data_IF_197578277337
#
_entry.id   IF_197578277337
#
_cell.length_a   1.000
_cell.length_b   1.000
_cell.length_c   1.000
_cell.angle_alpha   90.00
_cell.angle_beta   90.00
_cell.angle_gamma   90.00
#
_symmetry.space_group_name_H-M   'P 1'
#
loop_
_entity.id
_entity.type
_entity.pdbx_description
1 polymer ?
#
# COMPACT_ATOMS: atom_id res chain seq x y z
N UNK A 1 -27.95 -4.99 46.56
CA UNK A 1 -27.47 -4.30 45.43
C UNK A 1 -28.47 -4.72 44.67
N UNK A 2 -28.82 -3.93 43.38
CA UNK A 2 -29.60 -3.76 42.11
C UNK A 2 -28.97 -4.23 41.12
N UNK A 3 -29.07 -5.40 39.55
CA UNK A 3 -28.59 -5.30 38.80
C UNK A 3 -28.00 -4.51 38.34
N UNK A 4 -28.28 -3.29 38.13
CA UNK A 4 -27.79 -2.27 38.02
C UNK A 4 -26.44 -1.61 37.98
N UNK A 5 -26.41 -2.14 39.81
CA UNK A 5 -24.79 -1.73 40.36
C UNK A 5 -23.98 -2.21 40.00
N UNK A 6 -24.55 -3.60 40.24
CA UNK A 6 -23.00 -4.70 39.74
C UNK A 6 -23.03 -4.42 38.06
N UNK A 7 -23.88 -4.13 36.87
CA UNK A 7 -23.35 -4.48 35.86
C UNK A 7 -22.70 -3.05 35.61
N UNK A 8 -22.97 -1.91 36.57
CA UNK A 8 -22.03 0.01 36.34
C UNK A 8 -20.91 -0.56 36.81
N UNK A 9 -20.93 -2.04 37.77
CA UNK A 9 -19.33 -2.34 38.54
C UNK A 9 -18.93 -2.81 37.40
N UNK A 10 -18.86 -3.64 37.15
CA UNK A 10 -18.39 -4.81 35.49
C UNK A 10 -18.05 -3.75 34.69
N UNK A 11 -18.81 -2.78 33.87
CA UNK A 11 -18.14 -2.08 32.88
C UNK A 11 -17.11 -1.09 33.52
N UNK A 12 -17.29 -0.60 34.84
CA UNK A 12 -16.30 0.51 35.34
C UNK A 12 -14.79 -0.48 35.43
N UNK A 13 -15.30 -1.90 36.05
CA UNK A 13 -13.68 -2.21 36.51
C UNK A 13 -13.19 -2.87 35.02
N UNK A 14 -13.85 -3.21 34.11
CA UNK A 14 -13.11 -4.12 32.70
C UNK A 14 -13.14 -2.27 31.94
N UNK A 15 -13.65 -1.02 32.05
CA UNK A 15 -12.86 0.16 31.37
C UNK A 15 -11.21 0.13 31.93
N UNK A 16 -11.57 0.31 33.32
CA UNK A 16 -9.82 0.31 34.35
C UNK A 16 -9.01 -0.77 33.64
N UNK A 17 -9.57 -1.43 34.12
CA UNK A 17 -8.68 -3.05 33.17
C UNK A 17 -7.83 -2.33 31.51
N UNK A 18 -8.88 -1.95 30.90
CA UNK A 18 -8.73 -1.93 29.56
C UNK A 18 -7.49 -0.47 29.81
N UNK A 19 -7.98 0.47 30.37
CA UNK A 19 -6.94 1.54 30.54
C UNK A 19 -5.80 1.35 30.98
N UNK A 20 -6.06 0.68 31.79
CA UNK A 20 -4.44 0.06 32.93
C UNK A 20 -3.74 -0.76 31.48
N UNK A 21 -4.52 -1.76 30.64
CA UNK A 21 -3.40 -2.12 29.70
C UNK A 21 -2.80 -1.35 28.64
N UNK A 22 -3.84 -0.94 28.40
CA UNK A 22 -3.49 0.17 27.26
C UNK A 22 -2.02 1.07 27.91
N UNK A 23 -2.12 1.68 28.88
CA UNK A 23 -1.19 2.74 29.42
C UNK A 23 0.17 1.70 29.57
N UNK A 24 0.00 0.09 29.93
CA UNK A 24 1.05 -0.41 30.16
C UNK A 24 1.71 -0.73 28.56
N UNK A 25 1.01 -0.68 27.80
CA UNK A 25 1.31 -0.94 26.18
C UNK A 25 2.28 0.45 25.59
N UNK A 26 1.76 1.22 26.26
CA UNK A 26 2.34 2.63 26.03
C UNK A 26 3.80 2.53 26.14
N UNK A 27 3.73 2.50 27.84
CA UNK A 27 5.33 2.70 28.20
C UNK A 27 6.03 1.67 27.26
N UNK A 28 5.87 0.16 27.53
CA UNK A 28 6.47 -0.59 26.49
C UNK A 28 7.00 0.07 25.42
N UNK A 29 5.93 0.59 24.65
CA UNK A 29 6.28 1.37 22.94
C UNK A 29 6.94 2.16 23.31
N UNK A 30 6.95 3.10 24.15
CA UNK A 30 7.63 4.68 24.44
C UNK A 30 9.22 4.11 24.96
N UNK A 31 9.52 3.33 25.49
CA UNK A 31 10.67 2.38 25.93
C UNK A 31 11.72 1.76 24.51
N UNK A 32 10.74 1.82 23.34
CA UNK A 32 11.64 1.08 22.57
C UNK A 32 12.17 2.20 21.26
N UNK A 33 13.46 1.96 20.87
CA UNK A 33 14.45 2.61 20.24
C UNK A 33 14.45 1.80 18.94
N UNK A 34 13.56 2.61 18.07
CA UNK A 34 12.87 1.84 17.04
C UNK A 34 13.28 2.87 15.70
N UNK A 35 14.27 2.53 14.67
CA UNK A 35 14.89 3.05 13.44
C UNK A 35 13.66 3.20 12.45
N UNK A 36 13.80 4.83 11.62
CA UNK A 36 13.20 4.52 11.14
C UNK A 36 12.86 3.87 9.67
N UNK A 37 13.98 2.86 9.10
CA UNK A 37 13.93 1.75 8.22
C UNK A 37 13.67 0.54 9.01
N UNK A 38 12.40 0.25 8.82
CA UNK A 38 12.14 -1.21 9.52
C UNK A 38 11.65 -2.27 8.55
N UNK A 39 12.46 -2.24 7.30
CA UNK A 39 12.13 -2.93 6.10
C UNK A 39 12.71 -4.32 6.13
N UNK A 40 13.75 -4.77 7.11
CA UNK A 40 14.00 -5.94 7.43
C UNK A 40 13.10 -6.80 8.33
N UNK A 41 12.03 -6.20 8.83
CA UNK A 41 11.10 -7.12 9.55
C UNK A 41 10.29 -8.34 8.36
N UNK A 42 10.22 -7.65 7.45
CA UNK A 42 9.77 -8.44 6.38
C UNK A 42 10.27 -9.71 5.71
N UNK A 43 11.28 -9.61 5.88
CA UNK A 43 12.39 -10.65 5.41
C UNK A 43 11.63 -11.76 6.71
N UNK A 44 11.94 -11.90 7.87
CA UNK A 44 11.42 -12.67 8.91
C UNK A 44 9.73 -12.75 9.02
N UNK A 45 8.73 -12.05 8.60
CA UNK A 45 7.39 -12.02 9.01
C UNK A 45 7.13 -13.18 7.12
N UNK A 46 7.98 -12.86 6.04
CA UNK A 46 7.48 -13.31 5.00
C UNK A 46 6.57 -14.65 4.95
N UNK A 47 7.15 -16.07 5.99
CA UNK A 47 6.19 -17.16 5.93
C UNK A 47 5.34 -17.17 6.13
N UNK A 48 4.50 -16.39 7.31
CA UNK A 48 3.69 -16.50 8.31
C UNK A 48 2.79 -15.32 7.74
N UNK A 49 3.57 -13.93 7.01
CA UNK A 49 2.72 -12.83 6.94
C UNK A 49 1.18 -12.76 6.55
N UNK A 50 0.63 -13.41 5.75
CA UNK A 50 -0.72 -13.70 5.36
C UNK A 50 -1.71 -14.08 6.26
N UNK A 51 -0.65 -15.31 7.22
CA UNK A 51 -1.87 -15.89 8.02
C UNK A 51 -2.27 -14.55 9.24
N UNK A 52 -1.22 -13.96 9.46
CA UNK A 52 -1.05 -12.86 10.42
C UNK A 52 -2.00 -11.44 10.18
N UNK A 53 -1.93 -11.22 8.70
CA UNK A 53 -2.99 -9.75 8.54
C UNK A 53 -4.34 -10.38 7.92
N UNK A 54 -4.43 -12.19 7.90
CA UNK A 54 -6.22 -12.09 7.15
C UNK A 54 -7.44 -11.84 8.29
N UNK A 55 -7.53 -11.98 9.19
CA UNK A 55 -8.79 -12.00 10.69
C UNK A 55 -8.57 -10.11 10.18
N UNK A 56 -7.36 -9.55 10.24
CA UNK A 56 -7.88 -7.75 9.94
C UNK A 56 -8.29 -7.59 8.36
N UNK A 57 -7.60 -8.21 7.56
CA UNK A 57 -8.21 -7.37 6.30
C UNK A 57 -9.39 -8.19 5.92
N UNK A 58 -9.69 -8.74 6.58
CA UNK A 58 -11.29 -9.89 6.71
C UNK A 58 -12.31 -8.75 7.17
N UNK A 59 -12.05 -8.17 8.42
CA UNK A 59 -12.48 -7.71 8.81
C UNK A 59 -12.67 -5.80 8.54
N UNK A 60 -11.98 -6.00 8.07
CA UNK A 60 -11.72 -4.20 7.11
C UNK A 60 -12.28 -4.42 6.26
N UNK A 61 -12.45 -5.67 5.20
CA UNK A 61 -13.08 -5.87 4.15
C UNK A 61 -11.97 -5.59 2.99
N UNK A 62 -10.89 -5.29 3.30
CA UNK A 62 -9.77 -5.17 2.25
C UNK A 62 -9.46 -5.87 1.15
N UNK A 63 -9.78 -7.13 0.86
CA UNK A 63 -9.67 -7.78 -0.29
C UNK A 63 -10.88 -6.83 -1.11
N UNK A 64 -11.62 -6.42 -0.79
CA UNK A 64 -12.82 -5.79 -1.97
C UNK A 64 -12.07 -4.37 -2.38
N UNK A 65 -11.77 -3.38 -1.75
CA UNK A 65 -10.89 -2.75 -1.51
C UNK A 65 -9.54 -2.86 -2.60
N UNK A 66 -8.84 -3.92 -2.08
CA UNK A 66 -7.76 -4.24 -3.44
C UNK A 66 -8.24 -4.61 -4.63
N UNK A 67 -9.61 -5.18 -4.84
CA UNK A 67 -9.98 -5.49 -6.02
C UNK A 67 -10.56 -3.87 -6.76
N UNK A 68 -11.22 -3.57 -5.94
CA UNK A 68 -11.66 -2.58 -7.14
C UNK A 68 -10.59 -1.30 -7.60
N UNK A 69 -9.92 -1.19 -6.63
CA UNK A 69 -7.98 -0.54 -7.41
C UNK A 69 -7.60 -1.75 -7.89
N UNK A 70 -7.37 -2.09 -8.06
CA UNK A 70 -6.29 -3.21 -9.05
C UNK A 70 -6.95 -3.53 -10.25
N UNK A 71 -8.37 -3.64 -10.57
CA UNK A 71 -8.69 -3.61 -11.37
C UNK A 71 -9.13 -2.52 -12.56
N UNK A 72 -8.24 -1.65 -11.82
CA UNK A 72 -8.21 0.03 -12.44
C UNK A 72 -6.86 -0.15 -13.32
N UNK A 73 -6.01 -1.12 -13.13
CA UNK A 73 -4.45 -1.52 -14.12
C UNK A 73 -4.52 -2.04 -15.33
N UNK A 74 -4.13 -1.39 -16.01
CA UNK A 74 -3.52 -1.61 -17.33
C UNK A 74 -2.61 -1.16 -18.40
N UNK A 75 -1.96 -2.00 -19.47
CA UNK A 75 -1.01 -1.34 -19.85
C UNK A 75 0.07 -2.46 -19.35
N UNK A 76 1.57 -1.67 -19.04
CA UNK A 76 2.56 -2.07 -18.90
C UNK A 76 2.38 -1.71 -17.04
N UNK A 77 2.48 -2.49 -16.06
CA UNK A 77 1.65 -2.32 -14.73
C UNK A 77 3.20 -2.86 -13.87
N UNK A 78 3.15 -1.74 -13.33
CA UNK A 78 4.12 -1.86 -12.27
C UNK A 78 3.87 -2.10 -10.38
N UNK A 79 3.95 -3.22 -9.89
CA UNK A 79 3.41 -3.16 -8.35
C UNK A 79 4.54 -2.90 -7.28
N UNK A 80 4.47 -1.79 -6.68
CA UNK A 80 6.14 -1.86 -5.59
C UNK A 80 5.59 -2.24 -4.61
N UNK A 81 6.38 -3.07 -3.61
CA UNK A 81 5.96 -3.02 -2.08
C UNK A 81 5.07 -4.26 -2.43
N UNK A 82 4.78 -5.26 -3.48
CA UNK A 82 3.94 -6.50 -3.66
C UNK A 82 4.11 -7.19 -2.68
N UNK A 83 5.02 -7.35 -1.69
CA UNK A 83 4.51 -8.26 -0.17
C UNK A 83 4.51 -9.73 -0.53
N UNK A 84 4.01 -10.54 -0.24
CA UNK A 84 3.36 -12.13 -0.60
C UNK A 84 2.26 -11.89 -1.59
N UNK A 85 2.42 -10.97 -2.49
CA UNK A 85 1.05 -11.28 -3.62
C UNK A 85 0.29 -11.08 -3.25
N UNK A 86 -0.54 -10.36 -2.26
CA UNK A 86 -2.01 -10.21 -1.77
C UNK A 86 -2.83 -9.58 -3.33
N UNK A 87 -2.63 -8.88 -4.03
CA UNK A 87 -3.07 -8.60 -4.75
C UNK A 87 -3.35 -9.01 -6.08
N UNK A 88 -2.66 -10.63 -6.35
CA UNK A 88 -2.60 -11.51 -7.37
C UNK A 88 -3.52 -11.36 -8.07
N UNK A 89 -4.37 -12.04 -7.64
CA UNK A 89 -5.72 -12.50 -7.93
C UNK A 89 -6.24 -11.43 -8.27
N UNK A 90 -6.78 -10.30 -8.20
CA UNK A 90 -7.23 -9.10 -9.02
C UNK A 90 -6.82 -8.31 -10.16
N UNK A 91 -5.58 -8.90 -10.70
CA UNK A 91 -5.07 -8.58 -11.82
C UNK A 91 -6.25 -9.19 -12.99
N UNK A 92 -6.42 -7.79 -13.92
CA UNK A 92 -7.01 -8.14 -15.09
C UNK A 92 -6.18 -8.72 -16.23
N UNK A 93 -5.56 -9.66 -16.58
CA UNK A 93 -4.19 -10.17 -17.10
C UNK A 93 -4.72 -10.54 -18.93
N UNK A 94 -4.12 -9.37 -19.54
CA UNK A 94 -3.92 -9.96 -21.40
C UNK A 94 -4.69 -8.08 -21.80
N UNK A 95 -3.85 -7.76 -22.30
CA UNK A 95 -4.77 -6.60 -23.35
C UNK A 95 -5.55 -6.44 -23.93
N UNK A 96 -6.75 -6.05 -23.87
CA UNK A 96 -8.01 -6.40 -25.02
C UNK A 96 -8.03 -4.60 -25.52
N UNK A 97 -8.16 -4.46 -26.31
CA UNK A 97 -8.51 -3.23 -27.19
C UNK A 97 -10.53 -3.14 -27.38
N UNK A 98 -10.96 -2.12 -26.95
CA UNK A 98 -12.42 -2.21 -27.23
C UNK A 98 -12.25 -0.23 -27.37
N UNK A 99 -13.87 -0.03 -27.00
CA UNK A 99 -14.75 0.87 -26.97
C UNK A 99 -15.12 1.53 -25.61
N UNK A 100 -15.05 2.61 -25.18
CA UNK A 100 -16.18 2.80 -24.00
C UNK A 100 -17.66 3.21 -24.63
N UNK A 101 -18.29 3.86 -23.18
CA UNK A 101 -19.48 3.68 -23.53
C UNK A 101 -19.83 5.30 -24.58
N UNK A 102 -18.97 5.81 -24.77
CA UNK A 102 -18.53 7.24 -25.51
C UNK A 102 -18.17 6.85 -27.19
N UNK A 103 -17.31 5.23 -27.37
CA UNK A 103 -17.09 5.08 -28.43
C UNK A 103 -15.65 5.68 -28.45
N UNK A 104 -15.32 6.55 -27.30
CA UNK A 104 -13.59 6.17 -27.40
C UNK A 104 -12.40 4.97 -27.19
N UNK A 105 -11.55 4.81 -27.93
CA UNK A 105 -10.50 3.72 -27.79
C UNK A 105 -10.16 3.78 -26.22
N UNK A 106 -10.41 2.42 -26.33
CA UNK A 106 -10.19 2.43 -24.29
C UNK A 106 -8.61 0.68 -25.09
N UNK A 107 -7.72 0.61 -23.46
CA UNK A 107 -7.22 -0.66 -23.55
C UNK A 107 -7.47 -0.94 -22.03
N UNK A 108 -8.21 -2.14 -21.92
CA UNK A 108 -8.40 -2.65 -21.11
C UNK A 108 -7.26 -3.93 -20.53
N UNK A 109 -7.24 -4.50 -19.52
CA UNK A 109 -6.27 -5.55 -18.63
C UNK A 109 -4.79 -5.25 -18.85
N UNK A 110 -4.11 -6.01 -18.06
CA UNK A 110 -2.46 -5.69 -17.89
C UNK A 110 -1.79 -6.32 -19.20
N UNK A 111 -0.62 -5.39 -19.96
CA UNK A 111 0.09 -5.97 -20.90
C UNK A 111 0.78 -6.72 -20.51
N UNK A 112 1.78 -6.72 -19.64
CA UNK A 112 2.59 -6.76 -18.47
C UNK A 112 3.11 -6.54 -17.22
N UNK A 113 3.26 -7.41 -16.05
CA UNK A 113 3.07 -6.71 -14.96
C UNK A 113 4.91 -7.07 -14.10
N UNK A 114 4.95 -5.97 -13.67
CA UNK A 114 6.50 -6.27 -12.95
C UNK A 114 6.34 -6.16 -11.59
N UNK A 115 6.43 -7.18 -10.61
CA UNK A 115 6.55 -7.37 -9.22
C UNK A 115 7.97 -6.70 -8.75
N UNK A 116 7.86 -5.64 -7.29
CA UNK A 116 9.19 -5.64 -6.87
C UNK A 116 9.22 -5.22 -5.45
N UNK A 117 9.84 -6.07 -4.68
CA UNK A 117 9.61 -5.54 -3.17
C UNK A 117 11.02 -5.47 -2.55
N UNK A 118 11.29 -5.04 -1.46
CA UNK A 118 12.93 -4.92 -0.94
C UNK A 118 13.33 -6.60 -0.27
N UNK A 119 11.91 -7.21 0.22
CA UNK A 119 12.14 -8.55 0.77
C UNK A 119 12.68 -9.76 -0.49
N UNK A 120 13.69 -10.09 -0.81
CA UNK A 120 13.23 -11.14 -1.60
C UNK A 120 12.69 -12.58 -0.97
N UNK A 121 11.93 -12.59 0.03
CA UNK A 121 11.78 -13.89 0.90
C UNK A 121 10.34 -13.36 0.13
N UNK A 122 9.74 -12.46 0.62
CA UNK A 122 8.28 -11.53 -0.07
C UNK A 122 8.16 -11.66 -1.46
N UNK A 123 8.98 -11.45 -2.31
CA UNK A 123 9.26 -12.30 -4.19
C UNK A 123 9.43 -13.63 -3.93
N UNK A 124 9.40 -14.35 -3.46
CA UNK A 124 9.71 -15.77 -3.83
C UNK A 124 8.30 -16.19 -3.16
N UNK A 125 7.76 -16.06 -1.78
CA UNK A 125 6.24 -16.43 -2.42
C UNK A 125 5.34 -15.39 -3.20
N UNK A 126 5.48 -14.65 -3.77
CA UNK A 126 4.74 -13.78 -4.60
C UNK A 126 4.49 -14.79 -5.73
N UNK A 127 6.08 -15.01 -6.75
CA UNK A 127 6.32 -15.62 -7.44
C UNK A 127 5.76 -17.05 -7.47
N UNK A 128 5.76 -17.47 -6.47
CA UNK A 128 5.35 -19.48 -6.14
C UNK A 128 3.55 -18.91 -6.33
N UNK A 129 3.04 -18.08 -5.73
CA UNK A 129 1.60 -17.83 -5.87
C UNK A 129 1.09 -17.31 -7.06
N UNK A 130 1.65 -16.58 -7.79
CA UNK A 130 1.58 -15.90 -9.08
C UNK A 130 1.47 -17.40 -9.94
N UNK A 131 2.58 -17.90 -10.32
CA UNK A 131 2.46 -18.99 -10.94
C UNK A 131 1.67 -20.30 -10.32
N UNK A 132 0.64 -20.58 -9.79
CA UNK A 132 -0.32 -21.45 -9.09
C UNK A 132 -1.27 -20.84 -9.53
N UNK A 133 -1.95 -19.07 -9.73
CA UNK A 133 -2.85 -18.58 -10.26
C UNK A 133 -2.64 -18.37 -11.54
N UNK A 134 -2.03 -18.09 -12.41
CA UNK A 134 -1.40 -17.61 -13.38
C UNK A 134 -0.69 -18.07 -14.23
N UNK A 135 -0.69 -19.58 -14.58
CA UNK A 135 0.20 -20.77 -15.01
C UNK A 135 0.60 -20.32 -16.56
N UNK A 136 -0.46 -19.45 -17.59
CA UNK A 136 -0.28 -19.06 -18.76
C UNK A 136 -0.02 -17.63 -18.88
N UNK A 137 0.15 -16.83 -18.09
CA UNK A 137 0.55 -15.56 -18.54
C UNK A 137 1.87 -15.54 -18.34
N UNK A 138 2.72 -15.21 -19.42
CA UNK A 138 4.31 -15.05 -19.78
C UNK A 138 4.55 -13.82 -19.29
N UNK A 139 4.10 -12.72 -19.30
CA UNK A 139 4.77 -11.30 -19.75
C UNK A 139 4.63 -10.82 -18.00
N UNK A 140 5.71 -11.73 -16.81
CA UNK A 140 5.43 -10.88 -15.65
C UNK A 140 7.02 -11.21 -15.52
N UNK A 141 7.32 -10.04 -14.26
CA UNK A 141 8.37 -10.16 -13.97
C UNK A 141 8.43 -9.90 -12.62
N UNK A 142 9.51 -10.52 -11.29
CA UNK A 142 9.58 -10.84 -10.15
C UNK A 142 11.24 -10.10 -9.54
N UNK A 143 11.19 -8.94 -9.02
CA UNK A 143 12.37 -8.30 -8.80
C UNK A 143 12.42 -8.20 -7.30
N UNK A 144 13.56 -8.16 -6.45
CA UNK A 144 13.91 -7.67 -5.23
C UNK A 144 14.60 -6.49 -5.29
N UNK A 145 14.32 -5.85 -5.23
CA UNK A 145 14.97 -4.45 -5.21
C UNK A 145 14.11 -3.48 -4.54
N UNK A 146 14.75 -2.24 -4.49
CA UNK A 146 14.33 -0.76 -3.94
C UNK A 146 13.51 0.00 -4.84
N UNK A 147 12.22 0.37 -4.68
CA UNK A 147 11.00 0.91 -5.08
C UNK A 147 12.01 1.96 -6.18
N UNK A 148 12.92 2.68 -5.25
CA UNK A 148 13.42 4.12 -6.00
C UNK A 148 14.20 3.97 -7.02
N UNK A 149 14.84 2.29 -7.35
CA UNK A 149 15.70 2.06 -8.08
C UNK A 149 15.52 1.62 -9.65
N UNK A 150 14.14 1.82 -9.37
CA UNK A 150 13.07 0.97 -10.08
C UNK A 150 13.13 1.87 -11.98
N UNK A 151 13.73 0.90 -12.67
CA UNK A 151 13.84 1.86 -14.03
C UNK A 151 12.62 1.36 -15.39
N UNK A 152 11.96 1.83 -15.84
CA UNK A 152 11.16 1.06 -16.95
C UNK A 152 11.90 0.23 -17.84
N UNK A 153 10.74 -0.62 -18.32
CA UNK A 153 11.13 -1.74 -19.31
C UNK A 153 12.35 -0.84 -20.78
N UNK A 154 13.57 -1.22 -20.95
CA UNK A 154 14.15 -0.19 -22.11
C UNK A 154 13.26 -1.11 -23.54
N UNK A 155 12.71 0.32 -24.20
CA UNK A 155 12.30 -0.35 -25.54
C UNK A 155 13.26 0.69 -26.63
N UNK A 156 14.27 -0.19 -27.04
CA UNK A 156 14.99 0.71 -27.93
C UNK A 156 15.38 2.43 -27.29
N UNK A 157 15.74 3.15 -28.14
CA UNK A 157 15.84 4.50 -27.89
C UNK A 157 15.27 5.36 -27.29
N UNK A 158 13.61 4.99 -27.40
CA UNK A 158 12.79 6.01 -26.86
C UNK A 158 12.58 5.81 -24.96
N UNK A 159 11.94 6.74 -24.19
CA UNK A 159 11.97 6.59 -22.97
C UNK A 159 10.38 5.79 -22.94
N UNK A 160 10.81 4.95 -21.91
CA UNK A 160 9.44 3.91 -21.74
C UNK A 160 9.01 4.42 -20.38
N UNK A 161 7.67 3.85 -20.21
CA UNK A 161 6.98 4.21 -18.53
C UNK A 161 5.73 3.27 -18.26
N UNK A 162 5.35 3.53 -17.34
CA UNK A 162 4.46 2.54 -16.74
C UNK A 162 3.06 2.54 -16.54
N UNK A 163 2.38 2.66 -17.68
CA UNK A 163 0.90 2.86 -18.02
C UNK A 163 0.49 2.66 -16.36
N UNK A 164 0.48 1.99 -15.71
CA UNK A 164 -0.05 1.99 -14.14
C UNK A 164 1.07 1.24 -12.89
N UNK A 165 0.68 2.16 -11.80
CA UNK A 165 1.56 1.58 -11.45
C UNK A 165 1.06 1.55 -10.12
N UNK A 166 1.01 0.69 -9.37
CA UNK A 166 0.16 -0.02 -8.21
C UNK A 166 0.72 -0.61 -7.05
N UNK A 167 0.38 0.78 -5.56
CA UNK A 167 1.19 0.53 -4.56
C UNK A 167 -0.11 0.50 -3.17
N UNK A 168 0.11 -0.62 -2.43
CA UNK A 168 -0.95 -1.11 -1.55
C UNK A 168 -0.02 -1.50 0.04
N UNK A 169 -0.21 -0.69 1.36
CA UNK A 169 0.35 -1.23 2.38
C UNK A 169 1.60 -0.77 2.35
N UNK A 170 2.39 -0.25 1.67
CA UNK A 170 3.88 0.17 1.49
C UNK A 170 4.78 1.43 1.98
N UNK A 171 4.01 2.11 1.88
CA UNK A 171 4.21 3.54 2.10
C UNK A 171 5.02 3.55 3.81
N UNK A 172 3.80 3.24 5.00
CA UNK A 172 4.49 3.35 6.30
C UNK A 172 5.64 2.30 6.38
N UNK A 173 6.44 1.60 5.57
CA UNK A 173 7.47 1.08 6.05
C UNK A 173 8.79 1.65 4.65
N UNK A 174 8.40 2.89 3.95
CA UNK A 174 9.63 3.45 3.46
C UNK A 174 10.54 3.96 3.96
N UNK A 175 11.65 4.48 4.63
CA UNK A 175 12.50 5.75 5.02
C UNK A 175 11.89 7.17 4.46
N UNK A 176 11.25 6.90 3.15
CA UNK A 176 11.43 8.47 2.47
C UNK A 176 10.28 7.92 2.00
N UNK A 177 9.22 7.94 1.70
CA UNK A 177 7.66 7.78 0.92
C UNK A 177 7.32 8.82 -0.01
N UNK A 178 7.93 10.63 0.00
CA UNK A 178 7.81 11.12 -0.33
C UNK A 178 8.70 11.30 -1.42
N UNK A 179 9.74 11.11 -1.65
CA UNK A 179 10.85 10.81 -2.73
C UNK A 179 10.61 9.50 -3.25
N UNK A 180 9.91 8.41 -2.97
CA UNK A 180 9.43 7.29 -3.78
C UNK A 180 8.41 7.68 -4.54
N UNK A 181 7.14 8.52 -3.39
CA UNK A 181 6.13 9.14 -4.79
C UNK A 181 6.68 9.75 -5.79
N UNK A 182 7.44 10.52 -5.94
CA UNK A 182 7.72 11.13 -6.89
C UNK A 182 8.98 10.67 -7.57
N UNK A 183 9.22 9.47 -7.19
CA UNK A 183 10.30 8.60 -8.40
C UNK A 183 9.23 7.87 -9.17
N UNK A 184 8.08 7.01 -8.57
CA UNK A 184 7.07 6.63 -9.01
C UNK A 184 6.78 7.45 -10.01
N UNK A 185 6.21 8.99 -9.47
CA UNK A 185 6.07 9.71 -10.76
C UNK A 185 6.67 9.61 -12.29
N UNK A 186 7.96 10.43 -11.79
CA UNK A 186 8.57 10.25 -12.90
C UNK A 186 8.49 9.08 -14.15
N UNK A 187 8.66 7.53 -13.89
CA UNK A 187 8.29 7.11 -14.57
C UNK A 187 7.20 6.59 -14.74
N UNK A 188 6.04 6.96 -14.26
CA UNK A 188 4.97 6.69 -14.91
C UNK A 188 4.47 7.34 -16.10
N UNK A 189 3.70 7.19 -17.42
CA UNK A 189 3.32 7.51 -18.22
C UNK A 189 2.80 9.05 -18.04
N UNK A 190 3.53 10.34 -18.48
CA UNK A 190 2.71 11.51 -18.29
C UNK A 190 1.65 11.83 -18.54
N UNK A 191 0.72 11.07 -20.15
CA UNK A 191 -0.81 12.11 -20.51
C UNK A 191 -1.84 10.91 -19.59
N UNK A 192 -1.39 9.63 -19.87
CA UNK A 192 -2.51 8.78 -19.51
C UNK A 192 -2.40 7.47 -17.99
N UNK A 193 -1.32 8.08 -17.83
CA UNK A 193 -0.75 6.99 -16.84
C UNK A 193 -1.14 6.73 -15.39
N UNK A 194 -1.51 6.15 -14.64
CA UNK A 194 -1.82 6.02 -13.00
C UNK A 194 -1.29 5.70 -12.10
N UNK A 195 -1.19 6.18 -10.55
CA UNK A 195 -1.11 5.44 -9.68
C UNK A 195 -1.66 5.44 -8.89
N UNK A 196 -1.98 3.97 -8.18
CA UNK A 196 -3.36 3.64 -7.52
C UNK A 196 -2.55 2.89 -6.38
N UNK A 197 -3.02 3.76 -5.21
CA UNK A 197 -2.71 3.78 -3.93
C UNK A 197 -3.81 3.12 -2.78
N UNK A 198 -3.32 2.23 -2.20
CA UNK A 198 -3.76 1.80 -1.28
C UNK A 198 -3.39 1.66 -0.05
N UNK A 199 -3.24 2.88 1.48
CA UNK A 199 -2.77 2.88 2.18
C UNK A 199 -2.91 2.70 3.84
N UNK A 200 -2.50 2.54 5.11
CA UNK A 200 -3.13 3.06 5.71
C UNK A 200 -2.23 4.39 6.27
N UNK A 201 -2.86 5.03 7.41
CA UNK A 201 -2.43 5.74 8.19
C UNK A 201 -3.21 7.13 9.27
N UNK A 202 -3.11 8.20 9.08
CA UNK A 202 -3.53 9.05 10.35
C UNK A 202 -5.07 9.25 9.84
N UNK A 203 -5.73 9.02 10.88
CA UNK A 203 -7.56 9.36 11.06
C UNK A 203 -7.51 10.47 10.72
N UNK A 204 -8.90 10.60 10.20
CA UNK A 204 -10.24 12.44 10.51
C UNK A 204 -9.96 12.61 12.27
N UNK A 205 -9.90 12.14 13.25
CA UNK A 205 -9.92 12.20 14.49
C UNK A 205 -8.46 11.98 15.43
N UNK A 206 -8.47 13.25 16.01
CA UNK A 206 -7.60 12.93 17.14
C UNK A 206 -6.89 12.43 18.14
N UNK A 207 -7.97 11.90 18.61
CA UNK A 207 -8.03 11.19 20.19
C UNK A 207 -7.82 9.94 19.14
N UNK A 208 -8.04 9.35 18.03
CA UNK A 208 -7.52 8.17 17.69
C UNK A 208 -6.20 8.14 16.65
N UNK A 209 -5.51 9.82 16.58
CA UNK A 209 -4.34 9.96 15.90
C UNK A 209 -3.10 9.56 17.43
N UNK A 210 -3.84 9.95 18.36
CA UNK A 210 -2.67 9.74 19.65
C UNK A 210 -2.59 8.33 20.05
N UNK A 211 -3.75 7.65 20.19
CA UNK A 211 -3.57 6.15 20.29
C UNK A 211 -2.54 5.21 19.04
N UNK A 212 -2.52 6.05 17.77
CA UNK A 212 -1.78 5.22 16.89
C UNK A 212 -0.40 5.54 16.73
N UNK A 213 -0.09 7.15 17.45
CA UNK A 213 1.26 7.99 17.68
C UNK A 213 1.72 6.92 18.95
N UNK A 214 0.95 6.63 20.35
CA UNK A 214 1.46 6.62 21.80
C UNK A 214 1.57 5.10 20.81
N UNK A 215 0.99 3.70 20.13
CA UNK A 215 1.41 2.79 19.84
C UNK A 215 2.18 2.94 18.65
N UNK A 216 2.52 3.86 18.17
CA UNK A 216 3.51 3.53 16.31
C UNK A 216 5.18 2.60 16.90
N UNK A 217 5.63 2.89 17.80
CA UNK A 217 7.09 1.91 17.88
C UNK A 217 6.79 0.64 18.18
N UNK A 218 5.74 0.71 18.61
CA UNK A 218 5.31 -0.97 19.04
C UNK A 218 4.84 -1.67 18.13
N UNK A 219 4.51 -1.34 16.85
CA UNK A 219 3.91 -1.13 15.76
C UNK A 219 4.96 -1.61 14.53
N UNK A 220 5.87 -0.61 14.68
CA UNK A 220 6.94 -0.48 13.79
C UNK A 220 8.31 -1.59 13.87
N UNK A 221 8.26 -1.68 15.15
CA UNK A 221 8.89 -2.88 15.61
C UNK A 221 8.89 -4.58 15.21
N UNK A 222 7.57 -4.61 15.57
CA UNK A 222 6.43 -5.79 15.39
C UNK A 222 6.25 -6.25 13.96
N UNK A 223 6.15 -5.30 13.09
CA UNK A 223 5.24 -5.62 11.86
C UNK A 223 5.88 -4.87 11.10
N UNK A 224 7.05 -3.95 10.91
CA UNK A 224 7.71 -3.23 10.13
C UNK A 224 7.06 -1.94 9.51
N UNK A 225 6.11 -1.65 9.65
CA UNK A 225 5.23 -0.18 9.42
C UNK A 225 4.77 0.74 10.66
N UNK A 226 5.22 2.09 10.18
CA UNK A 226 4.76 3.15 10.78
C UNK A 226 3.29 3.83 10.59
N UNK A 227 2.56 3.15 11.07
CA UNK A 227 1.23 3.15 10.81
C UNK A 227 -0.02 4.34 11.20
N UNK A 228 1.11 5.91 11.68
CA UNK A 228 0.66 6.41 12.02
C UNK A 228 1.13 7.65 11.15
N UNK A 229 1.42 7.34 9.70
CA UNK A 229 1.99 8.19 8.91
C UNK A 229 0.92 9.16 8.35
N UNK A 230 1.04 10.27 8.01
CA UNK A 230 -0.07 11.28 7.46
C UNK A 230 -0.10 11.19 5.78
N UNK A 231 -0.64 10.15 5.60
CA UNK A 231 -0.64 9.66 3.49
C UNK A 231 -1.02 11.14 2.82
N UNK A 232 -2.32 11.79 3.22
CA UNK A 232 -2.39 12.79 2.84
C UNK A 232 -1.33 13.72 3.04
N UNK A 233 -0.51 14.05 3.49
CA UNK A 233 0.58 15.35 3.48
C UNK A 233 1.69 13.99 2.33
N UNK A 234 1.96 13.00 2.76
CA UNK A 234 2.67 12.63 1.69
C UNK A 234 2.15 12.69 0.13
N UNK A 235 1.32 12.59 0.16
CA UNK A 235 1.04 12.70 -1.46
C UNK A 235 0.79 13.98 -1.91
N UNK A 236 0.43 14.83 -0.81
CA UNK A 236 0.47 16.38 -0.98
C UNK A 236 1.67 17.29 -1.78
N UNK A 237 3.09 16.50 -0.77
CA UNK A 237 4.37 16.63 -0.65
C UNK A 237 5.19 16.21 -2.40
N UNK A 238 4.51 14.54 -2.62
CA UNK A 238 5.07 14.16 -3.74
C UNK A 238 4.74 15.04 -4.96
N UNK A 239 3.78 15.86 -4.94
CA UNK A 239 3.49 17.01 -6.45
C UNK A 239 2.98 16.45 -7.39
N UNK A 240 2.34 15.21 -7.37
CA UNK A 240 1.55 14.26 -8.21
C UNK A 240 -0.13 15.29 -7.99
N UNK A 241 -1.12 15.40 -9.11
CA UNK A 241 -2.21 15.46 -9.28
C UNK A 241 -3.04 14.43 -8.43
N UNK A 242 -3.84 14.52 -7.74
CA UNK A 242 -4.89 13.61 -6.95
C UNK A 242 -6.26 13.68 -8.00
N UNK A 243 -6.54 12.49 -8.21
CA UNK A 243 -7.73 12.35 -9.33
C UNK A 243 -8.90 11.85 -8.72
N UNK A 244 -8.67 10.84 -7.63
CA UNK A 244 -9.64 10.42 -6.85
C UNK A 244 -8.67 10.32 -5.11
N UNK A 245 -9.72 10.59 -4.50
CA UNK A 245 -9.34 10.08 -2.87
C UNK A 245 -10.53 9.89 -2.22
N UNK A 246 -10.15 8.93 -1.54
CA UNK A 246 -11.20 8.07 -0.66
C UNK A 246 -10.77 7.56 0.74
N UNK A 247 -11.32 7.47 1.79
CA UNK A 247 -10.96 7.33 2.96
C UNK A 247 -12.11 6.43 3.88
N UNK A 248 -11.39 5.31 4.38
CA UNK A 248 -12.68 4.51 5.61
C UNK A 248 -11.89 4.31 6.83
N UNK A 249 -12.95 3.39 7.63
CA UNK A 249 -12.14 3.51 9.16
C UNK A 249 -12.29 4.36 9.92
N UNK A 250 -12.38 5.22 10.15
CA UNK A 250 -12.79 6.43 10.69
C UNK A 250 -11.38 7.61 10.04
N UNK A 251 -11.15 6.75 8.58
CA UNK A 251 -9.71 8.41 8.08
C UNK A 251 -8.84 7.41 7.70
N UNK A 252 -8.60 6.17 8.35
CA UNK A 252 -7.01 5.70 8.51
C UNK A 252 -6.79 4.74 7.54
N UNK A 253 -7.63 4.27 6.59
CA UNK A 253 -7.79 3.69 5.26
C UNK A 253 -7.55 4.70 4.43
N UNK A 254 -6.48 5.20 3.48
CA UNK A 254 -6.60 6.09 2.31
C UNK A 254 -6.52 5.04 0.89
N UNK A 255 -7.38 5.81 -0.07
CA UNK A 255 -7.25 5.47 -1.37
C UNK A 255 -6.97 6.45 -2.13
N UNK A 256 -6.07 6.35 -2.75
CA UNK A 256 -5.54 7.17 -4.24
C UNK A 256 -5.68 7.03 -5.61
N UNK A 257 -6.05 7.61 -6.44
CA UNK A 257 -5.71 7.33 -7.54
C UNK A 257 -5.02 8.97 -8.01
N UNK A 258 -3.63 8.87 -8.68
CA UNK A 258 -2.61 9.95 -9.00
C UNK A 258 -1.91 9.84 -10.38
N UNK A 259 -1.74 10.98 -10.90
CA UNK A 259 -0.99 10.81 -12.50
C UNK A 259 -0.10 12.09 -11.81
N UNK A 260 1.07 11.95 -12.99
CA UNK A 260 1.73 12.84 -12.97
C UNK A 260 1.36 14.32 -13.73
N UNK A 261 1.66 15.37 -12.97
CA UNK A 261 1.70 16.42 -13.47
C UNK A 261 1.71 17.09 -15.16
N UNK A 262 1.44 17.06 -16.10
CA UNK A 262 1.98 17.12 -17.06
C UNK A 262 3.15 18.53 -16.82
N UNK A 263 4.20 18.73 -17.61
CA UNK A 263 4.84 19.77 -17.18
C UNK A 263 5.88 19.57 -16.39
N UNK A 264 6.43 18.58 -15.37
CA UNK A 264 7.41 18.65 -14.86
C UNK A 264 8.56 17.89 -15.77
N UNK A 265 8.58 17.70 -17.02
CA UNK A 265 9.72 17.17 -18.03
C UNK A 265 10.81 17.92 -18.43
N UNK A 266 9.88 19.19 -18.65
CA UNK A 266 10.15 20.40 -19.64
C UNK A 266 11.32 21.47 -19.36
N UNK A 267 11.88 20.95 -17.63
CA UNK A 267 12.47 21.88 -17.04
C UNK A 267 13.99 21.42 -16.82
N UNK A 268 14.32 20.40 -17.57
CA UNK A 268 15.48 19.49 -17.37
C UNK A 268 16.11 18.92 -19.07
N UNK A 269 16.02 20.17 -19.98
CA UNK A 269 16.70 20.27 -21.29
C UNK A 269 17.71 21.15 -20.89
#
# INVERSE_FOLDING_TARGET
MTVLGVTALTISTYCGYLYASYRREVTKAQSLDVPQDVSDRYNRTAPNFDAEVEMSEKVMRMGKKRQDLVRKARGDVLEVSCGTGRNLEYYDLGERRGHDEDGRAVIRGCRSVTFVDLSPQMIEVARNKFGKLHPDFKKVTFRAQDAKDVVPPSAGAKPTYYDTIVQTMGLCSMPDPVGTLRHLGSITEPHKGQILLLEHGRSYYDWLNKILDNLAPAHADRHGCWWNRDIGEIVRQSGLEIVEEKRWHFGTTWKYVLRPVSGSQDAKQ
#
